data_IF_615097100244
#
_entry.id   IF_615097100244
#
_cell.length_a   1.000
_cell.length_b   1.000
_cell.length_c   1.000
_cell.angle_alpha   90.00
_cell.angle_beta   90.00
_cell.angle_gamma   90.00
#
_symmetry.space_group_name_H-M   'P 1'
#
loop_
_entity.id
_entity.type
_entity.pdbx_description
1 polymer ?
#
# COMPACT_ATOMS: atom_id res chain seq x y z
N UNK A 1 -33.30 -49.24 50.93
CA UNK A 1 -32.37 -49.28 50.26
C UNK A 1 -32.42 -48.81 48.90
N UNK A 2 -33.55 -48.60 48.12
CA UNK A 2 -34.06 -48.36 46.78
C UNK A 2 -33.64 -46.68 46.82
N UNK A 3 -34.07 -45.71 47.92
CA UNK A 3 -34.20 -44.15 47.61
C UNK A 3 -32.62 -44.03 47.97
N UNK A 4 -31.76 -44.27 48.86
CA UNK A 4 -30.51 -44.16 48.92
C UNK A 4 -30.00 -43.98 47.85
N UNK A 5 -29.68 -44.89 46.68
CA UNK A 5 -29.27 -45.01 45.74
C UNK A 5 -29.90 -43.81 44.56
N UNK A 6 -30.84 -43.70 44.95
CA UNK A 6 -31.12 -42.79 43.94
C UNK A 6 -30.50 -41.85 44.04
N UNK A 7 -30.08 -41.10 45.36
CA UNK A 7 -29.98 -40.08 45.73
C UNK A 7 -28.42 -39.63 45.59
N UNK A 8 -27.75 -40.71 45.70
CA UNK A 8 -26.23 -40.64 45.12
C UNK A 8 -26.09 -40.52 43.93
N UNK A 9 -27.13 -40.99 43.06
CA UNK A 9 -27.03 -40.88 41.51
C UNK A 9 -27.23 -39.28 41.12
N UNK A 10 -28.14 -38.94 42.06
CA UNK A 10 -29.11 -37.40 41.29
C UNK A 10 -27.66 -36.55 42.02
N UNK A 11 -27.11 -36.39 43.09
CA UNK A 11 -25.64 -35.83 43.46
C UNK A 11 -24.78 -36.29 42.72
N UNK A 12 -24.42 -36.81 42.24
CA UNK A 12 -23.19 -37.90 41.18
C UNK A 12 -23.13 -36.91 39.42
N UNK A 13 -24.60 -37.09 39.38
CA UNK A 13 -24.83 -36.38 38.26
C UNK A 13 -25.08 -34.62 38.26
N UNK A 14 -24.80 -33.98 39.28
CA UNK A 14 -25.35 -32.66 39.41
C UNK A 14 -23.58 -32.12 39.63
N UNK A 15 -22.73 -33.07 40.09
CA UNK A 15 -21.56 -32.89 40.24
C UNK A 15 -20.48 -33.20 39.00
N UNK A 16 -20.94 -33.63 38.43
CA UNK A 16 -20.72 -33.61 36.75
C UNK A 16 -21.21 -32.25 36.00
N UNK A 17 -22.23 -32.07 36.16
CA UNK A 17 -22.86 -30.46 35.55
C UNK A 17 -21.96 -29.19 35.77
N UNK A 18 -21.08 -29.35 36.93
CA UNK A 18 -20.41 -28.28 37.72
C UNK A 18 -18.89 -28.17 37.07
N UNK A 19 -18.58 -29.20 36.64
CA UNK A 19 -16.80 -29.41 36.19
C UNK A 19 -16.74 -29.18 34.53
N UNK A 20 -17.60 -28.64 33.49
CA UNK A 20 -17.29 -28.71 32.39
C UNK A 20 -17.84 -27.11 31.85
N UNK A 21 -17.65 -25.81 32.60
CA UNK A 21 -16.84 -24.63 32.16
C UNK A 21 -16.14 -23.95 32.53
N UNK A 22 -15.05 -23.95 33.09
CA UNK A 22 -13.96 -23.59 33.11
C UNK A 22 -13.32 -23.24 31.50
N UNK A 23 -14.02 -22.85 30.68
CA UNK A 23 -13.47 -22.48 29.25
C UNK A 23 -12.04 -21.20 29.99
N UNK A 24 -10.59 -21.55 29.97
CA UNK A 24 -10.01 -20.97 30.21
C UNK A 24 -9.92 -20.12 29.17
N UNK A 25 -11.13 -18.55 29.45
CA UNK A 25 -10.37 -17.74 28.04
C UNK A 25 -9.01 -17.45 28.30
N UNK A 26 -8.22 -17.88 27.58
CA UNK A 26 -7.01 -17.82 27.66
C UNK A 26 -6.75 -16.50 27.28
N UNK A 27 -6.71 -15.35 27.87
CA UNK A 27 -6.29 -14.19 27.61
C UNK A 27 -4.63 -14.37 27.37
N UNK A 28 -4.82 -14.64 26.44
CA UNK A 28 -3.31 -14.63 25.60
C UNK A 28 -2.55 -13.84 25.69
N UNK A 29 -1.66 -13.66 26.35
CA UNK A 29 -0.80 -12.06 26.41
C UNK A 29 -0.52 -11.84 24.79
N UNK A 30 -1.33 -10.48 24.82
CA UNK A 30 -0.97 -9.95 22.88
C UNK A 30 0.70 -10.29 23.41
N UNK A 31 1.49 -10.80 22.20
CA UNK A 31 2.76 -10.92 22.06
C UNK A 31 3.46 -9.37 21.37
N UNK A 32 4.02 -8.63 22.41
CA UNK A 32 3.89 -7.02 22.02
C UNK A 32 5.29 -7.11 21.32
N UNK A 33 5.56 -8.33 20.69
CA UNK A 33 6.52 -7.79 19.58
C UNK A 33 6.10 -8.56 18.38
N UNK A 34 5.15 -8.78 18.12
CA UNK A 34 4.24 -9.40 17.12
C UNK A 34 3.49 -7.92 16.47
N UNK A 35 3.72 -7.26 15.39
CA UNK A 35 2.87 -6.71 14.59
C UNK A 35 2.37 -7.93 13.36
N UNK A 36 0.74 -7.29 12.95
CA UNK A 36 -0.05 -8.06 12.37
C UNK A 36 0.09 -6.38 11.32
N UNK A 37 0.78 -6.81 9.93
CA UNK A 37 0.61 -5.70 9.28
C UNK A 37 0.16 -5.98 7.14
N UNK A 38 -0.68 -4.96 7.46
CA UNK A 38 -1.49 -5.72 5.48
C UNK A 38 -1.12 -4.42 5.16
N UNK A 39 -0.37 -5.23 3.40
CA UNK A 39 -0.50 -4.20 2.46
C UNK A 39 -1.50 -3.91 1.42
N UNK A 40 -1.20 -2.98 0.83
CA UNK A 40 -2.33 -3.03 -0.15
C UNK A 40 -2.51 -3.66 -1.18
N UNK A 41 -1.02 -4.13 -1.55
CA UNK A 41 -0.89 -5.17 -2.75
C UNK A 41 0.44 -5.67 -2.57
N UNK A 42 0.62 -6.59 -3.34
CA UNK A 42 2.25 -7.38 -3.53
C UNK A 42 2.95 -6.58 -4.60
N UNK A 43 3.89 -5.68 -4.55
CA UNK A 43 4.75 -5.13 -5.68
C UNK A 43 5.96 -4.50 -5.12
N UNK A 44 6.96 -4.58 -5.84
CA UNK A 44 8.56 -4.17 -5.72
C UNK A 44 8.57 -2.78 -5.48
N UNK A 45 7.44 -1.91 -5.65
CA UNK A 45 7.53 -0.55 -5.18
C UNK A 45 7.14 -1.06 -3.63
N UNK A 46 6.87 -1.55 -2.97
CA UNK A 46 7.37 -1.15 -1.08
C UNK A 46 8.61 -2.50 -1.01
N UNK A 47 10.01 -2.23 -1.86
CA UNK A 47 10.93 -2.83 -2.05
C UNK A 47 11.58 -2.41 -0.38
N UNK A 48 11.73 -1.39 0.23
CA UNK A 48 11.96 -0.85 1.30
C UNK A 48 11.34 -2.13 2.90
N UNK A 49 10.14 -2.07 2.84
CA UNK A 49 9.51 -3.09 3.40
C UNK A 49 10.08 -4.89 2.95
N UNK A 50 10.21 -5.06 2.23
CA UNK A 50 10.41 -6.61 1.72
C UNK A 50 12.08 -6.42 2.19
N UNK A 51 12.76 -5.64 2.26
CA UNK A 51 14.43 -5.72 2.24
C UNK A 51 14.26 -6.05 3.76
N UNK A 52 13.21 -4.94 4.64
CA UNK A 52 13.44 -5.55 5.91
C UNK A 52 12.72 -6.16 6.64
N UNK A 53 12.21 -7.44 5.77
CA UNK A 53 11.91 -8.68 6.42
C UNK A 53 12.54 -9.78 6.08
N UNK A 54 13.25 -9.84 4.85
CA UNK A 54 14.45 -10.36 4.22
C UNK A 54 15.85 -10.15 5.08
N UNK A 55 15.92 -9.47 5.01
CA UNK A 55 17.18 -8.74 5.89
C UNK A 55 17.15 -9.19 6.88
N UNK A 56 16.12 -8.87 7.85
CA UNK A 56 16.09 -9.17 8.96
C UNK A 56 15.95 -8.16 10.04
N UNK A 57 15.42 -6.79 9.74
CA UNK A 57 15.89 -5.97 10.30
C UNK A 57 14.84 -5.31 11.44
N UNK A 58 13.67 -5.84 11.29
CA UNK A 58 12.53 -5.97 12.20
C UNK A 58 12.84 -7.10 12.93
N UNK A 59 13.58 -7.72 13.15
CA UNK A 59 14.22 -9.12 14.24
C UNK A 59 15.21 -8.63 14.88
N UNK A 60 16.12 -7.50 14.62
CA UNK A 60 17.01 -6.96 14.85
C UNK A 60 16.81 -5.56 15.92
N UNK A 61 15.40 -5.53 15.46
CA UNK A 61 14.74 -4.52 16.43
C UNK A 61 14.06 -5.27 17.43
N UNK A 62 13.83 -6.45 17.16
CA UNK A 62 12.99 -7.42 18.06
C UNK A 62 11.75 -7.03 17.94
N UNK A 63 11.17 -7.16 16.43
CA UNK A 63 9.96 -7.09 15.95
C UNK A 63 9.88 -8.63 15.49
N UNK A 64 8.60 -9.02 15.09
CA UNK A 64 8.05 -10.50 14.56
C UNK A 64 6.83 -9.74 13.40
N UNK A 65 6.95 -9.52 12.04
CA UNK A 65 5.70 -9.04 11.76
C UNK A 65 5.66 -10.02 10.60
N UNK A 66 4.12 -10.63 10.73
CA UNK A 66 3.46 -11.09 10.11
C UNK A 66 2.38 -9.90 8.71
N UNK A 67 2.82 -10.46 7.91
CA UNK A 67 2.37 -9.42 6.12
C UNK A 67 1.07 -10.31 5.63
N UNK A 68 0.63 -9.53 5.79
CA UNK A 68 -0.85 -10.09 5.00
C UNK A 68 -0.80 -8.92 3.50
N UNK A 69 -1.57 -10.28 2.55
CA UNK A 69 -1.74 -9.25 1.53
C UNK A 69 -3.82 -8.38 1.42
N UNK A 70 -4.06 -7.37 1.30
CA UNK A 70 -5.59 -7.12 1.24
C UNK A 70 -5.95 -6.80 0.02
N UNK A 71 -5.38 -7.09 -1.26
CA UNK A 71 -6.00 -6.60 -2.49
C UNK A 71 -6.39 -5.35 -2.85
N UNK A 72 -5.97 -4.33 -2.00
CA UNK A 72 -7.08 -2.92 -1.81
C UNK A 72 -6.79 -2.18 -0.56
N UNK A 73 -6.68 -0.78 -1.01
CA UNK A 73 -6.80 0.23 0.43
C UNK A 73 -7.62 -0.19 1.39
N UNK A 74 -9.12 -0.21 0.37
CA UNK A 74 -10.85 0.00 1.42
C UNK A 74 -10.08 -1.48 2.08
N UNK A 75 -10.13 -2.78 1.52
CA UNK A 75 -9.30 -3.73 2.58
C UNK A 75 -8.76 -3.90 4.13
N UNK A 76 -7.49 -3.10 3.31
CA UNK A 76 -6.48 -3.19 4.07
C UNK A 76 -7.09 -1.74 5.24
N UNK A 77 -7.75 -0.90 4.78
CA UNK A 77 -8.20 0.40 5.72
C UNK A 77 -9.48 -0.49 7.12
N UNK A 78 -10.09 -1.57 6.17
CA UNK A 78 -11.16 -2.37 6.93
C UNK A 78 -10.45 -3.10 7.92
N UNK A 79 -9.33 -4.07 7.15
CA UNK A 79 -8.15 -4.87 8.52
C UNK A 79 -7.90 -4.17 9.52
N UNK A 80 -7.19 -2.75 9.79
CA UNK A 80 -6.97 -1.88 10.38
C UNK A 80 -8.26 -1.47 11.49
N UNK A 81 -9.34 -0.76 10.86
CA UNK A 81 -10.48 -0.40 11.82
C UNK A 81 -10.75 -1.78 12.18
N UNK A 82 -11.18 -3.09 11.56
CA UNK A 82 -11.46 -4.59 12.63
C UNK A 82 -10.59 -4.98 13.50
N UNK A 83 -9.09 -4.77 13.67
CA UNK A 83 -8.25 -4.95 14.25
C UNK A 83 -7.62 -6.19 14.61
N UNK A 84 -7.86 -6.65 12.96
CA UNK A 84 -7.05 -7.37 12.10
C UNK A 84 -5.85 -7.37 11.89
N UNK A 85 -5.65 -5.91 11.38
CA UNK A 85 -4.03 -5.60 11.63
C UNK A 85 -3.67 -4.18 12.48
N UNK A 86 -2.81 -4.05 12.66
CA UNK A 86 -2.36 -3.25 13.71
C UNK A 86 -1.65 -1.81 12.67
N UNK A 87 -1.12 -2.35 11.93
CA UNK A 87 -0.25 -1.16 11.45
C UNK A 87 -0.63 -1.62 9.58
N UNK A 88 -1.29 -0.95 8.57
CA UNK A 88 -1.44 -1.08 7.52
C UNK A 88 -0.41 -0.42 6.77
N UNK A 89 0.08 -0.55 5.29
CA UNK A 89 0.69 -0.24 4.15
C UNK A 89 -0.40 0.21 2.98
N UNK A 90 -0.73 1.66 2.88
CA UNK A 90 -1.67 2.00 2.05
C UNK A 90 -1.84 3.56 1.62
N UNK A 91 -2.67 3.50 0.55
CA UNK A 91 -2.55 5.52 0.00
C UNK A 91 -3.09 6.03 1.71
N UNK A 92 -2.50 7.29 1.49
CA UNK A 92 -2.96 8.36 2.27
C UNK A 92 -4.09 8.24 2.25
N UNK A 93 -5.13 8.54 1.45
CA UNK A 93 -6.51 8.80 0.84
C UNK A 93 -7.29 8.27 1.81
N UNK A 94 -6.87 7.21 2.31
CA UNK A 94 -7.92 6.05 3.02
C UNK A 94 -7.95 6.56 4.19
N UNK A 95 -7.15 7.25 4.73
CA UNK A 95 -6.76 7.29 5.88
C UNK A 95 -7.69 8.90 5.97
N UNK A 96 -7.92 9.71 4.81
CA UNK A 96 -8.86 11.01 4.87
C UNK A 96 -9.83 10.81 4.70
N UNK A 97 -10.32 9.89 4.21
CA UNK A 97 -11.74 9.48 4.32
C UNK A 97 -12.48 9.02 5.69
N UNK A 98 -11.59 7.88 6.05
CA UNK A 98 -11.96 7.28 7.28
C UNK A 98 -11.54 8.32 8.45
N UNK A 99 -11.07 9.85 8.14
CA UNK A 99 -10.92 11.14 9.36
C UNK A 99 -12.64 11.84 8.96
N UNK A 100 -12.74 12.45 7.38
CA UNK A 100 -13.55 12.76 7.17
C UNK A 100 -15.47 11.99 7.78
N UNK A 101 -15.16 10.77 7.61
CA UNK A 101 -16.20 10.18 8.29
C UNK A 101 -16.85 10.43 9.49
N UNK A 102 -15.94 10.74 10.53
CA UNK A 102 -15.54 10.87 11.41
C UNK A 102 -15.83 9.80 12.34
N UNK A 103 -14.84 8.65 12.16
CA UNK A 103 -14.43 7.21 12.70
C UNK A 103 -14.10 7.95 14.22
N UNK A 104 -14.86 6.73 15.10
CA UNK A 104 -13.77 7.00 16.31
C UNK A 104 -12.31 6.40 16.23
N UNK A 105 -11.49 6.91 17.11
CA UNK A 105 -9.87 6.39 17.24
C UNK A 105 -8.93 6.43 15.96
N UNK A 106 -9.73 7.18 15.23
CA UNK A 106 -9.21 7.43 13.42
C UNK A 106 -8.17 7.24 13.57
N UNK A 107 -7.28 6.44 12.14
CA UNK A 107 -6.42 6.24 11.71
C UNK A 107 -5.25 7.43 11.55
N UNK A 108 -3.92 7.19 11.73
CA UNK A 108 -3.21 8.20 11.52
C UNK A 108 -1.90 7.71 10.65
N UNK A 109 -1.31 8.53 9.53
CA UNK A 109 -0.30 8.26 8.69
C UNK A 109 1.16 8.26 9.94
N UNK A 110 2.01 7.70 9.82
CA UNK A 110 2.92 7.43 11.29
C UNK A 110 4.29 7.52 10.82
N UNK A 111 4.33 6.98 9.29
CA UNK A 111 5.30 6.84 8.21
C UNK A 111 5.25 6.85 6.44
N UNK A 112 6.08 7.63 5.66
CA UNK A 112 5.59 7.40 4.19
C UNK A 112 6.85 6.71 3.96
N UNK A 113 6.44 5.74 3.18
CA UNK A 113 7.16 4.56 1.93
C UNK A 113 7.23 5.32 0.64
N UNK A 114 6.50 5.26 0.00
CA UNK A 114 6.65 5.73 -1.23
C UNK A 114 6.41 7.10 -1.68
N UNK A 115 6.99 8.21 -2.52
CA UNK A 115 7.29 9.54 -2.33
C UNK A 115 6.64 10.07 -3.55
N UNK A 116 5.89 9.09 -4.60
CA UNK A 116 5.82 9.93 -6.14
C UNK A 116 4.39 8.55 -6.43
N UNK A 117 4.13 8.58 -7.50
CA UNK A 117 3.11 7.47 -8.40
C UNK A 117 4.10 6.17 -9.23
N UNK A 118 3.94 5.01 -8.52
CA UNK A 118 5.14 4.27 -8.48
C UNK A 118 4.80 3.22 -10.08
N UNK A 119 3.88 4.20 -10.80
CA UNK A 119 2.75 3.15 -12.01
C UNK A 119 4.04 3.76 -13.33
N UNK A 120 4.11 3.33 -14.65
CA UNK A 120 4.09 3.11 -15.56
C UNK A 120 3.32 3.20 -16.87
N UNK A 121 3.14 4.03 -17.68
CA UNK A 121 1.95 3.96 -18.92
C UNK A 121 2.96 3.02 -20.01
N UNK A 122 1.80 2.05 -19.88
CA UNK A 122 2.49 1.38 -20.86
C UNK A 122 1.74 0.89 -22.07
N UNK A 123 2.12 1.31 -23.23
CA UNK A 123 1.42 1.14 -25.19
C UNK A 123 1.72 0.09 -25.51
N UNK A 124 1.07 -0.13 -26.45
CA UNK A 124 0.87 -1.47 -27.86
C UNK A 124 1.98 -0.97 -29.08
N UNK A 125 2.21 0.55 -28.76
CA UNK A 125 3.51 1.06 -29.83
C UNK A 125 4.30 0.79 -28.92
N UNK A 126 5.58 1.19 -29.82
CA UNK A 126 6.60 1.74 -29.67
C UNK A 126 7.05 3.48 -29.45
N UNK A 127 6.69 4.12 -28.42
CA UNK A 127 6.49 5.82 -28.94
C UNK A 127 7.55 6.10 -27.89
N UNK A 128 9.15 6.34 -28.55
CA UNK A 128 10.25 6.45 -28.43
C UNK A 128 9.96 8.43 -28.25
N UNK A 129 9.07 8.94 -28.39
CA UNK A 129 9.35 10.92 -27.78
C UNK A 129 7.63 10.44 -27.21
N UNK A 130 7.18 10.02 -26.05
CA UNK A 130 5.43 9.80 -26.18
C UNK A 130 5.46 11.42 -25.18
N UNK A 131 4.37 12.05 -25.09
CA UNK A 131 4.38 12.72 -24.49
C UNK A 131 2.71 12.94 -23.98
N UNK A 132 1.70 13.70 -23.35
CA UNK A 132 0.36 13.24 -22.75
C UNK A 132 -0.49 13.74 -24.22
N UNK A 133 -0.12 14.32 -25.08
CA UNK A 133 -0.94 14.55 -26.30
C UNK A 133 -1.21 12.88 -26.95
N UNK A 134 -0.31 11.95 -26.55
CA UNK A 134 -0.72 10.96 -27.39
C UNK A 134 -1.74 10.21 -26.76
N UNK A 135 -2.04 10.62 -25.95
CA UNK A 135 -3.49 9.68 -25.01
C UNK A 135 -5.00 10.81 -25.54
N UNK A 136 -4.56 11.70 -26.06
CA UNK A 136 -5.43 12.39 -26.76
C UNK A 136 -6.54 11.51 -27.85
N UNK A 137 -7.92 11.28 -27.99
CA UNK A 137 -8.56 10.44 -28.88
C UNK A 137 -8.00 8.96 -28.23
N UNK A 138 -7.31 8.62 -27.63
CA UNK A 138 -7.28 7.52 -26.64
C UNK A 138 -7.71 6.87 -25.90
N UNK A 139 -7.81 5.88 -25.64
CA UNK A 139 -8.40 4.66 -24.22
C UNK A 139 -7.06 4.46 -23.62
N UNK A 140 -7.19 4.60 -22.44
CA UNK A 140 -5.96 4.52 -21.12
C UNK A 140 -6.93 3.79 -19.79
N UNK A 141 -6.34 2.61 -19.76
CA UNK A 141 -6.95 2.24 -18.33
C UNK A 141 -5.95 2.62 -17.08
N UNK A 142 -6.37 3.16 -16.23
CA UNK A 142 -6.02 4.26 -15.34
C UNK A 142 -6.03 3.63 -13.83
N UNK A 143 -6.46 2.34 -13.46
CA UNK A 143 -7.07 1.67 -12.61
C UNK A 143 -8.56 2.06 -11.99
N UNK A 144 -8.70 1.82 -10.78
CA UNK A 144 -9.62 1.66 -9.87
C UNK A 144 -10.30 3.20 -9.63
N UNK A 145 -11.55 3.77 -10.36
CA UNK A 145 -12.23 4.61 -9.53
C UNK A 145 -12.19 5.40 -8.30
N UNK A 146 -11.34 6.46 -7.35
CA UNK A 146 -11.42 6.51 -6.21
C UNK A 146 -9.99 6.17 -5.70
N UNK A 147 -8.87 5.50 -6.13
CA UNK A 147 -7.92 4.64 -6.14
C UNK A 147 -6.58 5.72 -6.42
N UNK A 148 -6.34 5.85 -5.64
CA UNK A 148 -4.70 7.00 -5.84
C UNK A 148 -4.34 6.88 -7.55
N UNK A 149 -3.86 5.80 -8.08
CA UNK A 149 -3.51 5.49 -9.23
C UNK A 149 -4.46 6.43 -10.13
N UNK A 150 -5.65 5.99 -9.87
CA UNK A 150 -6.69 6.95 -10.79
C UNK A 150 -6.70 8.35 -10.75
N UNK A 151 -6.71 8.52 -9.42
CA UNK A 151 -7.25 9.90 -9.09
C UNK A 151 -5.61 10.54 -9.50
N UNK A 152 -4.52 10.50 -9.61
CA UNK A 152 -3.14 10.67 -9.96
C UNK A 152 -3.30 10.88 -11.20
N UNK A 153 -3.65 9.76 -12.29
CA UNK A 153 -3.86 10.31 -13.70
C UNK A 153 -4.82 11.57 -14.06
N UNK A 154 -6.00 11.15 -13.42
CA UNK A 154 -6.64 11.69 -13.60
C UNK A 154 -5.99 13.54 -13.48
N UNK A 155 -5.91 13.57 -11.83
CA UNK A 155 -4.63 15.47 -11.66
C UNK A 155 -4.02 15.52 -12.67
N UNK A 156 -3.02 14.83 -13.32
CA UNK A 156 -1.80 14.93 -14.64
C UNK A 156 -2.51 15.22 -15.88
N UNK A 157 -3.31 14.57 -16.05
CA UNK A 157 -4.39 14.80 -17.46
C UNK A 157 -4.77 16.31 -17.36
N UNK A 158 -5.67 16.94 -16.38
CA UNK A 158 -6.28 17.49 -16.30
C UNK A 158 -5.38 19.00 -16.37
N UNK A 159 -4.62 18.49 -14.89
CA UNK A 159 -3.39 19.86 -15.09
C UNK A 159 -2.77 20.36 -16.23
N UNK A 160 -2.33 19.45 -17.16
CA UNK A 160 -1.41 19.87 -18.71
C UNK A 160 -3.03 20.02 -19.42
N UNK A 161 -3.66 20.36 -18.90
CA UNK A 161 -5.16 20.83 -19.94
C UNK A 161 -5.98 20.24 -21.01
N UNK A 162 -5.79 18.55 -20.83
CA UNK A 162 -6.88 18.25 -21.28
C UNK A 162 -7.35 17.40 -20.72
N UNK A 163 -8.55 17.13 -21.41
CA UNK A 163 -10.13 16.65 -20.98
C UNK A 163 -9.99 15.33 -20.99
N UNK A 164 -11.16 14.64 -20.28
CA UNK A 164 -11.29 13.45 -19.82
C UNK A 164 -12.57 13.27 -20.13
N UNK A 165 -13.05 12.12 -20.95
CA UNK A 165 -14.22 11.89 -21.51
C UNK A 165 -14.33 11.02 -22.67
N UNK A 166 -15.26 10.60 -23.62
CA UNK A 166 -15.22 9.80 -24.64
C UNK A 166 -14.89 11.43 -25.89
N UNK A 167 -14.71 10.90 -27.10
CA UNK A 167 -14.47 11.77 -28.40
C UNK A 167 -13.39 11.95 -28.83
N UNK A 168 -12.81 12.11 -30.11
CA UNK A 168 -11.36 12.41 -30.30
C UNK A 168 -10.20 13.44 -30.19
N UNK A 169 -10.70 14.30 -29.08
CA UNK A 169 -10.07 15.42 -28.97
C UNK A 169 -10.14 15.22 -27.35
N UNK A 170 -10.49 14.43 -26.41
CA UNK A 170 -10.17 13.96 -25.24
C UNK A 170 -9.96 13.18 -25.25
N UNK A 171 -9.17 12.34 -23.25
CA UNK A 171 -8.80 11.10 -23.32
C UNK A 171 -9.80 10.38 -22.70
N UNK A 172 -9.76 9.34 -22.87
CA UNK A 172 -10.82 8.03 -22.57
C UNK A 172 -10.31 7.47 -21.35
N UNK A 173 -10.44 8.13 -20.06
CA UNK A 173 -10.09 7.25 -18.82
C UNK A 173 -10.81 6.11 -18.34
N UNK A 174 -10.09 4.85 -18.27
CA UNK A 174 -11.65 3.63 -18.14
C UNK A 174 -11.00 3.48 -16.61
N UNK A 175 -11.99 3.46 -15.78
CA UNK A 175 -11.75 3.44 -14.12
C UNK A 175 -12.12 2.51 -13.65
N UNK A 176 -13.17 1.28 -14.27
CA UNK A 176 -13.90 0.26 -14.18
C UNK A 176 -12.91 -1.43 -14.38
N UNK A 177 -11.98 -1.05 -14.50
CA UNK A 177 -10.83 -2.44 -14.03
C UNK A 177 -10.24 -2.56 -12.92
N UNK A 178 -10.52 -3.71 -12.03
CA UNK A 178 -9.66 -3.90 -10.48
C UNK A 178 -8.35 -3.90 -10.98
N UNK A 179 -7.60 -3.51 -9.99
CA UNK A 179 -6.16 -2.95 -10.14
C UNK A 179 -5.10 -4.43 -10.27
N UNK A 180 -5.59 -4.97 -9.70
CA UNK A 180 -4.68 -6.66 -10.28
C UNK A 180 -5.14 -7.32 -11.60
N UNK A 181 -6.36 -6.89 -12.15
CA UNK A 181 -6.80 -6.94 -13.46
C UNK A 181 -6.18 -6.49 -14.53
N UNK A 182 -5.72 -5.15 -14.52
CA UNK A 182 -4.95 -4.07 -15.15
C UNK A 182 -4.79 -4.81 -16.38
N UNK A 183 -3.61 -5.36 -16.33
CA UNK A 183 -2.64 -6.11 -17.53
C UNK A 183 -3.35 -6.71 -18.18
N UNK A 184 -4.01 -8.12 -17.52
CA UNK A 184 -4.63 -8.87 -18.12
C UNK A 184 -6.03 -8.45 -19.23
N UNK A 185 -6.37 -7.54 -18.75
CA UNK A 185 -8.09 -7.13 -19.93
C UNK A 185 -7.28 -6.19 -20.90
N UNK A 186 -6.21 -5.64 -20.20
CA UNK A 186 -5.47 -4.44 -21.83
C UNK A 186 -4.91 -5.41 -22.85
N UNK A 187 -4.11 -6.64 -22.42
CA UNK A 187 -3.88 -7.31 -22.91
C UNK A 187 -4.91 -8.22 -23.98
N UNK A 188 -5.76 -8.31 -23.40
CA UNK A 188 -7.21 -9.05 -24.15
C UNK A 188 -7.95 -8.19 -25.32
N UNK A 189 -7.67 -6.87 -24.46
CA UNK A 189 -8.54 -5.77 -25.62
C UNK A 189 -7.82 -5.04 -26.27
N UNK A 190 -7.67 -5.48 -27.87
CA UNK A 190 -7.54 -5.04 -29.10
C UNK A 190 -7.53 -3.58 -29.20
N UNK A 191 -8.34 -2.83 -29.12
CA UNK A 191 -8.34 -1.35 -29.28
C UNK A 191 -7.92 -0.48 -28.07
N UNK A 192 -7.70 -0.66 -26.78
CA UNK A 192 -7.26 -0.33 -25.43
C UNK A 192 -5.72 -0.32 -26.08
N UNK A 193 -5.05 0.96 -26.58
CA UNK A 193 -3.75 1.60 -26.62
C UNK A 193 -2.55 1.33 -25.53
N UNK A 194 -3.28 1.89 -24.46
CA UNK A 194 -2.59 2.20 -22.98
C UNK A 194 -2.74 1.70 -21.86
N UNK A 195 -2.12 1.67 -20.72
CA UNK A 195 -2.91 1.29 -19.42
C UNK A 195 -1.71 1.60 -18.50
N UNK A 196 -1.95 1.62 -17.18
CA UNK A 196 -1.10 1.58 -16.31
C UNK A 196 -0.81 1.04 -15.40
N UNK A 197 0.89 0.36 -15.22
CA UNK A 197 1.00 -0.78 -14.20
C UNK A 197 2.48 -0.50 -13.20
N UNK A 198 1.85 -1.18 -12.43
CA UNK A 198 3.42 -1.32 -11.51
C UNK A 198 4.46 -2.21 -11.89
N UNK A 199 5.75 -2.00 -11.15
CA UNK A 199 6.71 -2.67 -11.23
C UNK A 199 6.23 -4.06 -10.31
N UNK A 200 6.66 -5.87 -10.74
CA UNK A 200 7.35 -5.93 -11.76
C UNK A 200 6.30 -6.18 -13.02
N UNK A 201 5.37 -5.91 -13.12
CA UNK A 201 3.99 -6.37 -14.34
C UNK A 201 4.15 -5.18 -15.49
N UNK A 202 5.00 -3.96 -15.36
CA UNK A 202 5.54 -3.01 -16.64
C UNK A 202 6.93 -4.09 -17.30
N UNK A 203 7.80 -4.08 -16.41
CA UNK A 203 9.30 -4.45 -17.30
C UNK A 203 8.59 -5.87 -17.54
N UNK A 204 7.53 -6.84 -17.22
CA UNK A 204 7.32 -7.88 -17.80
C UNK A 204 6.71 -7.87 -19.00
N UNK A 205 5.70 -7.28 -18.99
CA UNK A 205 4.98 -6.72 -20.57
C UNK A 205 6.18 -6.46 -21.56
N UNK A 206 7.21 -5.31 -20.80
CA UNK A 206 7.88 -5.43 -22.10
C UNK A 206 9.00 -6.52 -22.23
N UNK A 207 9.12 -7.19 -21.52
CA UNK A 207 10.41 -8.13 -22.38
C UNK A 207 9.72 -9.21 -22.67
N UNK A 208 8.06 -9.32 -22.63
CA UNK A 208 7.58 -10.29 -23.26
C UNK A 208 6.70 -9.61 -24.83
N UNK A 209 8.05 -8.50 -24.82
CA UNK A 209 6.92 -8.16 -26.52
C UNK A 209 5.85 -7.13 -26.77
N UNK A 210 4.77 -7.64 -25.54
CA UNK A 210 3.56 -7.37 -25.42
C UNK A 210 3.18 -5.56 -25.46
N UNK A 211 4.45 -5.13 -24.96
CA UNK A 211 4.00 -3.50 -24.74
C UNK A 211 5.44 -2.90 -24.51
N UNK A 212 5.32 -1.71 -24.45
CA UNK A 212 6.22 -0.75 -24.52
C UNK A 212 6.11 0.15 -22.99
N UNK A 213 7.09 0.48 -21.90
CA UNK A 213 6.81 1.32 -20.73
C UNK A 213 7.19 2.41 -21.75
N UNK A 214 6.59 3.83 -22.09
CA UNK A 214 6.33 5.16 -22.51
C UNK A 214 6.49 6.33 -21.69
N UNK A 215 6.46 5.80 -20.50
CA UNK A 215 6.62 7.14 -19.13
C UNK A 215 6.14 6.90 -18.05
N UNK A 216 6.57 7.22 -16.89
CA UNK A 216 6.84 7.12 -15.60
C UNK A 216 5.69 8.08 -14.60
N UNK A 217 4.27 7.35 -14.47
CA UNK A 217 3.93 8.77 -13.81
C UNK A 217 4.70 9.44 -12.22
N UNK A 218 5.13 8.82 -12.07
CA UNK A 218 5.74 9.46 -10.65
C UNK A 218 6.51 10.61 -11.45
N UNK A 219 7.20 10.40 -12.36
CA UNK A 219 7.90 11.88 -13.03
C UNK A 219 6.76 12.66 -13.61
N UNK A 220 6.04 12.50 -13.68
CA UNK A 220 4.73 13.68 -14.23
C UNK A 220 4.13 14.16 -13.11
N UNK A 221 3.89 13.12 -11.84
CA UNK A 221 3.03 14.01 -10.99
C UNK A 221 3.74 14.99 -9.83
N UNK A 222 5.37 14.55 -9.90
CA UNK A 222 5.92 15.12 -9.14
C UNK A 222 5.82 14.32 -7.49
N UNK A 223 6.13 15.18 -6.26
CA UNK A 223 6.05 14.47 -5.21
C UNK A 223 4.45 14.77 -4.76
N UNK A 224 3.96 12.85 -4.33
CA UNK A 224 2.25 12.77 -3.94
C UNK A 224 3.05 12.07 -3.00
N UNK A 225 2.28 11.78 -1.60
CA UNK A 225 2.29 10.71 -0.75
C UNK A 225 1.77 9.48 -1.14
N UNK A 226 2.56 8.55 -1.69
CA UNK A 226 1.99 7.87 -2.32
C UNK A 226 1.29 6.55 -1.39
N UNK A 227 2.20 5.79 -0.71
CA UNK A 227 2.04 5.07 0.33
C UNK A 227 2.63 5.36 1.61
N UNK A 228 1.63 4.53 2.74
CA UNK A 228 2.15 5.48 4.08
C UNK A 228 2.04 4.41 4.77
N UNK A 229 2.64 4.09 5.72
CA UNK A 229 2.00 2.89 6.45
C UNK A 229 1.13 4.02 7.92
N UNK A 230 -0.03 3.20 8.30
CA UNK A 230 -0.86 4.19 9.26
C UNK A 230 -1.38 3.22 9.94
N UNK A 231 -1.76 3.42 11.28
CA UNK A 231 -2.34 2.96 12.51
C UNK A 231 -3.56 4.00 12.78
N UNK A 232 -4.19 3.35 13.80
CA UNK A 232 -4.94 4.06 14.81
C UNK A 232 -4.39 4.92 15.64
N UNK A 233 -4.94 6.15 16.32
CA UNK A 233 -4.42 6.85 17.28
C UNK A 233 -4.29 6.39 18.51
N UNK A 234 -4.72 5.27 18.76
CA UNK A 234 -4.92 4.74 20.25
C UNK A 234 -3.32 4.00 20.05
N UNK A 235 -3.39 3.18 19.00
CA UNK A 235 -2.04 2.21 18.75
C UNK A 235 -0.57 3.47 18.66
N UNK A 236 -0.24 4.55 18.29
CA UNK A 236 1.06 5.16 18.07
C UNK A 236 0.76 5.46 20.41
N UNK A 237 -0.10 5.85 20.53
CA UNK A 237 -0.19 6.26 22.27
C UNK A 237 0.24 5.34 23.21
N UNK A 238 -0.40 3.98 22.53
CA UNK A 238 0.09 2.47 23.52
C UNK A 238 1.08 1.67 23.58
N UNK A 239 1.59 1.62 22.05
CA UNK A 239 2.48 0.96 21.29
C UNK A 239 3.20 1.66 20.95
N UNK A 240 3.98 3.29 21.32
CA UNK A 240 4.54 4.13 20.59
C UNK A 240 6.43 3.12 20.61
N UNK A 241 6.90 2.25 21.39
CA UNK A 241 8.46 1.58 21.05
C UNK A 241 8.53 0.86 19.72
N UNK A 242 7.09 0.16 20.21
CA UNK A 242 6.57 -1.23 18.85
C UNK A 242 7.28 -0.01 17.22
N UNK A 243 5.96 1.09 17.19
CA UNK A 243 6.02 1.83 16.31
C UNK A 243 7.48 2.47 15.89
N UNK A 244 8.09 2.67 16.94
CA UNK A 244 9.34 3.69 16.36
C UNK A 244 10.38 2.09 15.89
N UNK A 245 10.73 1.50 16.73
CA UNK A 245 11.18 -0.08 16.06
C UNK A 245 10.86 -0.37 14.91
N UNK A 246 9.98 -0.43 14.67
CA UNK A 246 9.04 -0.52 12.87
C UNK A 246 9.76 0.29 11.98
N UNK A 247 9.69 1.74 12.12
CA UNK A 247 9.99 2.70 11.31
C UNK A 247 11.73 2.78 11.19
N UNK A 248 12.16 2.29 12.54
CA UNK A 248 13.71 2.44 12.37
C UNK A 248 13.84 0.87 11.51
N UNK A 249 13.38 -0.01 11.54
CA UNK A 249 13.73 -1.05 10.66
C UNK A 249 13.66 -0.81 9.13
N UNK A 250 12.85 -0.03 9.03
CA UNK A 250 12.29 0.34 7.52
C UNK A 250 13.36 1.72 7.58
N UNK A 251 14.05 2.33 8.22
CA UNK A 251 14.53 3.43 8.02
C UNK A 251 16.37 2.53 7.45
N UNK A 252 16.81 1.67 8.16
CA UNK A 252 17.65 0.54 8.10
C UNK A 252 17.48 -0.40 6.62
N UNK A 253 16.11 -0.22 5.89
CA UNK A 253 16.18 -0.91 4.36
C UNK A 253 16.38 0.00 3.66
N UNK A 254 15.80 1.30 3.54
CA UNK A 254 16.23 2.38 2.88
C UNK A 254 18.03 2.36 3.01
N UNK A 255 18.36 2.77 4.05
CA UNK A 255 20.20 3.06 3.86
C UNK A 255 20.95 1.48 3.45
N UNK A 256 20.08 0.33 3.17
CA UNK A 256 20.49 -0.81 2.66
C UNK A 256 20.54 -0.52 1.65
N UNK A 257 19.20 -0.44 0.87
CA UNK A 257 19.12 0.08 -1.04
C UNK A 257 19.82 1.30 -1.40
N UNK A 258 20.03 2.53 -0.60
CA UNK A 258 20.99 3.30 -0.82
C UNK A 258 22.59 2.86 -1.07
N UNK A 259 22.83 2.21 -0.19
CA UNK A 259 24.52 2.13 -0.11
C UNK A 259 25.03 0.05 -1.11
N UNK A 260 23.94 -0.06 -1.22
CA UNK A 260 23.53 -1.61 -2.02
C UNK A 260 23.52 -1.18 -3.86
N UNK A 261 23.81 -2.33 -4.48
CA UNK A 261 23.68 -2.37 -5.67
C UNK A 261 21.85 -2.69 -6.37
N UNK A 262 21.74 -2.62 -7.18
CA UNK A 262 20.45 -3.07 -7.83
C UNK A 262 20.28 -4.60 -7.61
N UNK A 263 21.33 -5.02 -8.41
CA UNK A 263 21.53 -6.43 -8.08
C UNK A 263 21.54 -7.18 -6.64
N UNK A 264 22.14 -6.46 -5.47
CA UNK A 264 21.92 -7.31 -4.16
C UNK A 264 20.75 -6.61 -3.41
N UNK A 265 20.04 -5.58 -4.05
CA UNK A 265 18.94 -5.47 -3.77
C UNK A 265 17.75 -6.60 -4.14
N UNK A 266 17.83 -6.59 -5.24
CA UNK A 266 17.20 -7.72 -6.32
C UNK A 266 17.54 -9.53 -5.28
N UNK A 267 18.69 -9.49 -4.83
CA UNK A 267 18.62 -10.64 -4.01
C UNK A 267 17.99 -10.56 -2.73
N UNK A 268 17.91 -9.33 -1.96
CA UNK A 268 17.21 -9.39 -0.82
C UNK A 268 15.55 -9.75 -1.02
N UNK A 269 15.36 -9.46 -2.05
CA UNK A 269 14.20 -9.24 -2.66
C UNK A 269 13.29 -10.45 -3.15
N UNK A 270 14.10 -11.51 -3.25
CA UNK A 270 13.96 -12.93 -4.25
C UNK A 270 13.01 -13.65 -3.00
N UNK A 271 13.20 -13.86 -1.94
CA UNK A 271 12.39 -14.63 -1.03
C UNK A 271 11.13 -14.05 -1.31
N UNK A 272 10.76 -12.99 -1.15
CA UNK A 272 9.52 -12.09 -1.45
C UNK A 272 8.79 -12.45 -2.29
N UNK A 273 9.92 -12.73 -3.77
CA UNK A 273 9.11 -12.49 -5.39
C UNK A 273 9.58 -13.92 -6.18
N UNK A 274 9.35 -14.83 -5.58
CA UNK A 274 10.15 -16.32 -5.92
C UNK A 274 9.13 -16.30 -7.77
N UNK A 275 8.68 -15.54 -8.53
CA UNK A 275 8.03 -15.84 -9.72
C UNK A 275 8.95 -14.95 -10.68
N UNK A 276 10.03 -14.24 -10.71
CA UNK A 276 10.45 -13.74 -11.31
C UNK A 276 12.18 -13.89 -10.97
N UNK A 277 13.03 -13.51 -11.88
CA UNK A 277 13.88 -13.62 -11.74
C UNK A 277 15.17 -12.24 -11.77
N UNK A 278 16.18 -12.31 -10.88
CA UNK A 278 17.17 -11.82 -10.23
C UNK A 278 17.21 -10.24 -11.17
N UNK A 279 17.17 -10.85 -12.57
CA UNK A 279 17.68 -9.36 -13.66
C UNK A 279 16.22 -8.49 -13.83
N UNK A 280 15.01 -9.50 -13.42
CA UNK A 280 13.88 -8.26 -13.57
C UNK A 280 13.56 -7.49 -12.64
N UNK A 281 14.09 -8.44 -11.37
CA UNK A 281 13.86 -7.90 -9.94
C UNK A 281 14.79 -6.26 -9.89
N UNK A 282 15.98 -6.39 -10.43
CA UNK A 282 16.96 -5.72 -10.58
C UNK A 282 16.93 -4.37 -11.13
N UNK A 283 15.93 -4.58 -12.50
CA UNK A 283 15.85 -3.88 -13.34
C UNK A 283 14.69 -3.26 -12.51
N UNK A 284 13.35 -3.37 -11.68
CA UNK A 284 12.31 -2.93 -11.27
C UNK A 284 12.89 -1.71 -10.39
N UNK A 285 14.07 -2.28 -9.26
CA UNK A 285 14.55 -1.62 -8.48
C UNK A 285 15.33 0.11 -8.92
N UNK A 286 16.15 -0.17 -10.35
CA UNK A 286 16.74 0.88 -10.46
C UNK A 286 15.55 1.86 -11.38
N UNK A 287 14.16 0.78 -11.82
CA UNK A 287 13.23 1.75 -12.64
C UNK A 287 13.09 2.77 -11.08
N UNK A 288 12.59 2.50 -10.10
CA UNK A 288 12.19 3.67 -8.84
C UNK A 288 13.25 3.89 -8.05
N UNK A 289 14.52 3.48 -8.03
CA UNK A 289 15.33 4.22 -8.07
C UNK A 289 15.63 5.55 -9.00
N UNK A 290 15.52 5.70 -9.78
CA UNK A 290 15.45 6.82 -11.08
C UNK A 290 14.41 7.57 -11.03
N UNK A 291 13.13 7.50 -10.60
CA UNK A 291 12.28 8.21 -10.59
C UNK A 291 12.10 8.46 -8.90
N UNK A 292 12.80 8.58 -8.13
CA UNK A 292 13.38 9.12 -6.41
C UNK A 292 12.06 8.31 -5.84
N UNK A 293 11.21 6.67 -6.17
CA UNK A 293 10.01 6.21 -5.29
C UNK A 293 10.68 6.53 -3.97
N UNK A 294 12.02 6.21 -3.77
CA UNK A 294 12.11 6.10 -2.13
C UNK A 294 13.01 6.79 -1.50
N UNK A 295 12.74 7.34 -0.34
CA UNK A 295 13.36 8.17 0.52
C UNK A 295 13.82 7.88 2.00
N UNK A 296 15.02 7.79 2.18
CA UNK A 296 15.54 7.49 3.71
C UNK A 296 14.45 8.93 4.90
N UNK A 297 13.78 9.87 3.91
CA UNK A 297 13.20 10.73 5.26
C UNK A 297 11.44 9.84 5.22
N UNK A 298 11.36 9.09 6.17
CA UNK A 298 9.57 9.08 6.47
C UNK A 298 8.97 9.70 6.69
N UNK A 299 9.22 10.83 7.09
CA UNK A 299 8.22 11.80 7.22
C UNK A 299 6.80 12.46 5.93
N UNK A 300 5.96 12.50 6.10
CA UNK A 300 5.13 13.30 5.15
C UNK A 300 4.92 14.25 5.70
N UNK A 301 5.33 15.31 4.67
CA UNK A 301 5.35 17.10 4.53
C UNK A 301 4.19 17.19 4.38
N UNK A 302 3.88 18.63 5.02
CA UNK A 302 2.90 19.11 4.77
C UNK A 302 2.36 19.71 3.27
N UNK A 303 3.75 20.03 2.32
CA UNK A 303 3.54 20.09 1.00
C UNK A 303 2.93 19.11 0.13
N UNK A 304 3.69 18.22 0.27
CA UNK A 304 3.69 16.51 -0.18
C UNK A 304 1.44 16.59 -0.08
N UNK A 305 1.36 16.71 1.32
CA UNK A 305 -0.27 16.47 1.77
C UNK A 305 -0.87 17.70 1.22
N UNK A 306 -0.54 18.52 0.98
CA UNK A 306 -1.23 19.27 0.16
C UNK A 306 -1.38 19.04 -0.95
N UNK A 307 -0.80 18.48 -1.64
CA UNK A 307 -1.01 17.94 -3.34
C UNK A 307 -1.51 16.57 -3.41
N UNK A 308 -1.30 15.72 -2.30
CA UNK A 308 -2.53 14.58 -2.49
C UNK A 308 -4.19 14.99 -2.24
N UNK A 309 -4.14 16.33 -1.29
CA UNK A 309 -5.57 17.39 -1.34
C UNK A 309 -6.27 17.68 -2.51
N UNK A 310 -5.23 18.78 -3.40
CA UNK A 310 -5.42 18.49 -4.76
C UNK A 310 -5.73 17.74 -5.90
N UNK A 311 -5.15 16.68 -5.56
CA UNK A 311 -5.75 15.19 -6.57
C UNK A 311 -6.63 15.08 -6.02
N UNK A 312 -7.22 15.05 -4.49
CA UNK A 312 -8.33 14.34 -4.54
C UNK A 312 -9.42 15.04 -4.66
N UNK A 313 -9.04 16.58 -4.53
CA UNK A 313 -10.23 17.74 -4.93
C UNK A 313 -10.48 17.62 -6.30
N UNK A 314 -9.19 17.28 -6.85
CA UNK A 314 -9.50 17.10 -8.42
C UNK A 314 -10.70 16.44 -9.20
N UNK A 315 -10.31 14.68 -8.74
CA UNK A 315 -11.22 13.84 -8.97
C UNK A 315 -12.33 14.18 -8.46
N UNK A 316 -12.42 14.68 -7.38
CA UNK A 316 -14.21 15.40 -6.93
C UNK A 316 -14.38 13.96 -5.90
N UNK A 317 -13.83 13.14 -5.14
CA UNK A 317 -13.78 12.67 -3.80
C UNK A 317 -13.93 13.23 -2.49
N UNK A 318 -13.67 14.15 -2.60
CA UNK A 318 -13.73 15.44 -1.50
C UNK A 318 -13.93 16.53 -2.28
N UNK A 319 -14.58 17.25 -0.88
CA UNK A 319 -15.44 18.66 -1.51
C UNK A 319 -14.95 19.33 -0.51
N UNK A 320 -14.29 19.26 0.13
CA UNK A 320 -13.29 20.20 0.94
C UNK A 320 -11.83 19.26 1.66
N UNK A 321 -10.60 19.95 1.76
CA UNK A 321 -9.05 19.96 2.24
C UNK A 321 -9.33 19.33 3.84
N UNK A 322 -8.85 18.23 4.27
CA UNK A 322 -8.68 17.87 5.82
C UNK A 322 -7.36 18.49 5.96
N UNK A 323 -7.43 18.87 7.41
CA UNK A 323 -6.28 19.10 8.23
C UNK A 323 -4.68 18.49 8.72
N UNK A 324 -3.66 18.95 7.67
CA UNK A 324 -2.40 17.76 7.94
C UNK A 324 -2.50 17.04 9.44
N UNK A 325 -2.77 17.91 10.49
CA UNK A 325 -2.21 17.43 11.79
C UNK A 325 -3.53 16.52 12.34
N UNK A 326 -4.27 16.56 11.82
CA UNK A 326 -5.64 15.49 12.06
C UNK A 326 -5.64 13.99 11.51
N UNK A 327 -4.39 13.95 9.89
CA UNK A 327 -4.11 12.96 9.45
C UNK A 327 -2.84 12.38 9.60
N UNK A 328 -1.71 12.88 9.78
CA UNK A 328 -0.25 12.71 9.96
C UNK A 328 -0.04 12.71 11.22
N UNK A 329 0.85 12.10 11.94
CA UNK A 329 1.57 11.95 12.89
C UNK A 329 3.15 11.88 12.54
N UNK A 330 3.86 13.00 12.60
CA UNK A 330 5.40 12.51 12.30
C UNK A 330 6.03 12.44 13.56
N UNK A 331 5.55 12.54 14.62
CA UNK A 331 6.47 12.79 16.04
C UNK A 331 7.76 11.40 16.11
N UNK A 332 7.29 10.02 15.60
CA UNK A 332 8.06 9.33 15.58
C UNK A 332 9.21 9.30 14.29
N UNK A 333 8.67 9.46 13.13
CA UNK A 333 9.79 9.44 12.03
C UNK A 333 10.69 10.87 11.75
N UNK A 334 10.02 12.00 12.37
CA UNK A 334 11.10 13.37 12.42
C UNK A 334 12.13 12.90 13.71
N UNK A 335 11.96 11.50 14.68
CA UNK A 335 13.08 11.64 15.76
C UNK A 335 13.98 10.75 15.29
N UNK A 336 13.89 9.90 13.65
CA UNK A 336 14.44 9.05 13.10
C UNK A 336 15.61 9.78 12.26
N UNK A 337 15.48 10.63 11.28
CA UNK A 337 15.97 12.00 11.00
C UNK A 337 17.10 12.46 11.94
#
# INVERSE_FOLDING_TARGET
MKFLKKLAIFSLVIMMLFSGSIMFVGCGKKDYNKIELNEVTHSIFYAPLYVAINEGFFKEEGLSVNLTNGGGSDTSMSALLTGSADIILAGPETVVYTNQEGVKDAPVVFGQLTHCDGSFIISKENETNFTLENLVGETIIGGRKGGLPAMTLEYIITENGYSIGEGNNKINLRTDVAFNLTASVWEAEQNTKYCTLFEPTATNIQNQGKGYIVASLGELSGSIPYTCFATKSSYLKNHKSQAEKFLKAIKKAYEFIETNTSTRVAEALAPSFAGNTLEELAAAVEQYLSIHAWTSDLTLSQESFSNLMNVMLNAGVITETSNWQDIVNNSIATSLN
#
